data_IF_423639559630
#
_entry.id   IF_423639559630
#
_cell.length_a   1.000
_cell.length_b   1.000
_cell.length_c   1.000
_cell.angle_alpha   90.00
_cell.angle_beta   90.00
_cell.angle_gamma   90.00
#
_symmetry.space_group_name_H-M   'P 1'
#
loop_
_entity.id
_entity.type
_entity.pdbx_description
1 polymer ?
#
# COMPACT_ATOMS: atom_id res chain seq x y z
N UNK A 1 20.74 1.85 -12.68
CA UNK A 1 20.01 3.38 -12.47
C UNK A 1 20.44 4.62 -11.82
N UNK A 2 18.95 4.45 -10.39
CA UNK A 2 18.93 4.56 -8.57
C UNK A 2 20.52 4.99 -8.75
N UNK A 3 21.14 4.56 -8.29
CA UNK A 3 22.78 4.50 -8.22
C UNK A 3 23.30 5.99 -8.52
N UNK A 4 23.17 5.27 -10.56
CA UNK A 4 23.91 6.49 -11.21
C UNK A 4 23.06 7.80 -10.92
N UNK A 5 22.02 7.81 -11.06
CA UNK A 5 21.19 9.30 -10.62
C UNK A 5 21.82 9.13 -9.24
N UNK A 6 21.46 9.27 -8.24
CA UNK A 6 22.77 9.32 -6.59
C UNK A 6 23.96 9.89 -7.41
N UNK A 7 24.69 9.46 -8.01
CA UNK A 7 26.27 9.51 -7.71
C UNK A 7 26.03 11.24 -8.88
N UNK A 8 25.12 10.68 -9.88
CA UNK A 8 25.57 12.33 -10.56
C UNK A 8 24.77 13.35 -9.54
N UNK A 9 23.89 13.37 -8.95
CA UNK A 9 23.10 13.87 -8.27
C UNK A 9 24.02 14.89 -7.51
N UNK A 10 25.04 13.94 -6.87
CA UNK A 10 26.40 14.56 -6.19
C UNK A 10 26.96 15.42 -7.08
N UNK A 11 27.91 15.54 -8.30
CA UNK A 11 28.30 15.94 -9.10
C UNK A 11 27.11 17.13 -9.54
N UNK A 12 26.28 16.92 -9.70
CA UNK A 12 25.40 18.39 -9.79
C UNK A 12 25.25 19.34 -8.85
N UNK A 13 25.04 18.98 -7.43
CA UNK A 13 24.67 19.47 -6.76
C UNK A 13 26.31 20.21 -5.88
N UNK A 14 27.37 19.64 -6.44
CA UNK A 14 28.82 20.28 -6.05
C UNK A 14 29.08 21.15 -7.33
N UNK A 15 28.81 21.13 -8.55
CA UNK A 15 29.39 22.05 -9.61
C UNK A 15 28.44 22.93 -10.32
N UNK A 16 27.34 22.94 -10.14
CA UNK A 16 25.70 23.77 -10.71
C UNK A 16 24.82 24.41 -10.11
N UNK A 17 24.88 25.50 -10.25
CA UNK A 17 23.59 26.49 -9.61
C UNK A 17 22.36 26.08 -9.15
N UNK A 18 21.83 24.92 -10.19
CA UNK A 18 20.54 24.48 -9.99
C UNK A 18 20.62 23.26 -9.51
N UNK A 19 20.01 23.10 -8.14
CA UNK A 19 20.80 21.61 -7.23
C UNK A 19 19.75 20.75 -7.78
N UNK A 20 20.35 19.42 -7.42
CA UNK A 20 19.56 18.07 -8.27
C UNK A 20 19.12 17.74 -7.06
N UNK A 21 19.38 17.98 -5.29
CA UNK A 21 18.61 17.90 -4.43
C UNK A 21 17.59 18.53 -4.29
N UNK A 22 16.42 17.92 -3.59
CA UNK A 22 15.21 18.26 -3.69
C UNK A 22 15.23 19.01 -2.42
N UNK A 23 14.40 20.47 -2.06
CA UNK A 23 14.64 21.45 -1.39
C UNK A 23 14.02 20.71 -0.17
N UNK A 24 13.02 20.02 0.22
CA UNK A 24 12.24 18.97 1.16
C UNK A 24 13.47 17.77 1.69
N UNK A 25 14.57 17.71 0.87
CA UNK A 25 15.39 16.98 1.39
C UNK A 25 16.59 17.63 2.56
N UNK A 26 16.32 18.85 2.13
CA UNK A 26 17.38 19.88 2.92
C UNK A 26 16.52 20.18 3.94
N UNK A 27 15.00 20.44 4.39
CA UNK A 27 14.56 20.60 5.22
C UNK A 27 14.31 19.09 6.30
N UNK A 28 14.12 18.07 5.95
CA UNK A 28 14.19 17.11 6.65
C UNK A 28 15.93 16.82 7.18
N UNK A 29 16.36 16.68 6.69
CA UNK A 29 18.05 16.99 7.18
C UNK A 29 18.03 17.79 8.14
N UNK A 30 18.14 19.17 8.01
CA UNK A 30 17.92 20.26 9.07
C UNK A 30 16.90 20.15 11.05
N UNK A 31 15.46 19.28 10.45
CA UNK A 31 15.19 18.40 11.22
C UNK A 31 15.63 17.52 12.31
N UNK A 32 16.11 16.89 11.47
CA UNK A 32 16.93 15.69 11.45
C UNK A 32 18.35 16.00 12.41
N UNK A 33 18.91 17.16 12.34
CA UNK A 33 19.61 17.82 12.97
C UNK A 33 19.68 18.28 14.27
N UNK A 34 18.22 18.84 14.34
CA UNK A 34 17.82 19.58 15.62
C UNK A 34 17.68 18.62 16.31
N UNK A 35 16.96 16.83 16.10
CA UNK A 35 16.48 16.04 16.93
C UNK A 35 17.82 15.36 17.31
N UNK A 36 19.26 15.28 16.08
CA UNK A 36 20.20 15.13 16.90
C UNK A 36 20.90 15.65 18.10
N UNK A 37 20.71 16.55 18.15
CA UNK A 37 21.03 17.80 19.58
C UNK A 37 20.07 17.47 20.72
N UNK A 38 18.98 16.50 20.63
CA UNK A 38 18.03 16.42 21.79
C UNK A 38 16.63 17.66 21.54
N UNK A 39 16.78 18.53 20.52
CA UNK A 39 15.66 19.66 20.08
C UNK A 39 14.60 18.68 18.91
N UNK A 40 13.48 19.62 19.27
CA UNK A 40 12.30 19.59 18.26
C UNK A 40 12.42 19.10 17.20
N UNK A 41 12.26 18.21 16.06
CA UNK A 41 12.29 18.95 14.89
C UNK A 41 11.54 19.99 13.65
N UNK A 42 10.55 20.41 14.94
CA UNK A 42 9.62 21.33 14.86
C UNK A 42 10.38 22.65 15.18
N UNK A 43 11.34 22.82 15.06
CA UNK A 43 12.00 24.20 16.02
C UNK A 43 12.83 24.79 14.12
N UNK A 44 12.68 23.76 13.24
CA UNK A 44 12.87 24.46 11.83
C UNK A 44 11.36 24.92 11.39
N UNK A 45 11.50 26.17 11.41
CA UNK A 45 10.56 27.10 10.78
C UNK A 45 9.60 25.79 9.99
N UNK A 46 10.11 25.37 8.48
CA UNK A 46 9.34 24.81 7.55
C UNK A 46 8.89 23.59 7.14
N UNK A 47 9.85 23.25 8.90
CA UNK A 47 9.03 21.88 8.62
C UNK A 47 7.89 21.34 9.13
N UNK A 48 6.73 20.61 8.03
CA UNK A 48 5.36 20.32 7.90
C UNK A 48 5.56 18.94 7.89
N UNK A 49 6.38 18.20 8.07
CA UNK A 49 6.55 17.10 7.95
C UNK A 49 6.17 16.18 9.27
N UNK A 50 5.75 14.53 9.49
CA UNK A 50 5.97 13.69 10.28
C UNK A 50 7.58 13.54 11.23
N UNK A 51 7.54 13.54 12.53
CA UNK A 51 8.58 13.69 13.07
C UNK A 51 9.35 12.02 12.99
N UNK A 52 8.45 11.15 12.16
CA UNK A 52 8.94 10.29 11.89
C UNK A 52 10.20 9.96 10.77
N UNK A 53 9.65 10.95 9.98
CA UNK A 53 10.68 11.45 8.79
C UNK A 53 11.86 11.99 9.22
N UNK A 54 11.75 13.16 9.62
CA UNK A 54 13.26 13.19 10.49
C UNK A 54 14.00 12.02 11.79
N UNK A 55 13.12 11.49 11.97
CA UNK A 55 13.98 10.19 12.78
C UNK A 55 14.64 9.62 11.93
N UNK A 56 13.98 8.89 10.93
CA UNK A 56 14.24 7.98 10.20
C UNK A 56 15.79 8.63 9.13
N UNK A 57 15.95 10.05 9.64
CA UNK A 57 16.65 10.80 8.55
C UNK A 57 18.11 11.35 9.41
N UNK A 58 18.31 10.69 10.77
CA UNK A 58 19.33 11.03 11.72
C UNK A 58 20.22 10.64 11.46
N UNK A 59 20.56 9.56 10.48
CA UNK A 59 21.57 8.73 9.98
C UNK A 59 22.70 9.94 8.93
N UNK A 60 21.41 10.75 8.32
CA UNK A 60 22.17 12.04 7.43
C UNK A 60 23.00 12.38 8.54
N UNK A 61 22.58 13.02 9.30
CA UNK A 61 23.57 13.80 10.33
C UNK A 61 24.81 13.29 11.06
N UNK A 62 24.25 12.09 11.16
CA UNK A 62 25.65 11.23 12.06
C UNK A 62 26.78 10.29 11.30
N UNK A 63 26.38 10.16 9.88
CA UNK A 63 26.81 8.88 8.60
C UNK A 63 26.77 9.68 7.57
N UNK A 64 25.67 9.96 7.02
CA UNK A 64 26.28 10.68 5.33
C UNK A 64 25.35 11.10 4.57
N UNK A 65 25.25 12.18 4.82
CA UNK A 65 24.59 13.42 4.15
C UNK A 65 23.33 12.42 3.33
N UNK A 66 23.72 11.58 2.63
CA UNK A 66 23.11 10.92 1.38
C UNK A 66 22.32 10.04 1.90
N UNK A 67 22.17 9.43 3.23
CA UNK A 67 21.76 8.38 4.06
C UNK A 67 20.08 7.99 3.16
N UNK A 68 19.50 8.93 3.33
CA UNK A 68 18.01 9.66 3.03
C UNK A 68 17.83 9.44 1.57
N UNK A 69 18.33 9.76 0.80
CA UNK A 69 18.37 9.43 -0.43
C UNK A 69 18.43 7.98 -0.72
N UNK A 70 19.37 7.48 -0.66
CA UNK A 70 19.27 5.51 -0.60
C UNK A 70 18.10 4.90 0.12
N UNK A 71 17.92 5.88 1.28
CA UNK A 71 16.83 5.04 2.12
C UNK A 71 15.29 5.49 0.90
N UNK A 72 15.19 6.63 0.49
CA UNK A 72 13.84 7.01 -0.70
C UNK A 72 14.09 6.07 -1.56
N UNK A 73 15.11 6.07 -2.41
CA UNK A 73 15.44 4.85 -3.92
C UNK A 73 15.29 3.55 -3.34
N UNK A 74 15.55 3.19 -2.16
CA UNK A 74 15.24 1.60 -1.95
C UNK A 74 13.63 1.39 -1.24
N UNK A 75 13.11 2.47 -1.35
CA UNK A 75 11.74 3.01 -1.08
C UNK A 75 11.25 2.49 -2.68
N UNK A 76 11.69 3.54 -3.63
CA UNK A 76 11.27 3.38 -4.84
C UNK A 76 11.48 1.96 -5.61
N UNK A 77 12.59 1.15 -5.08
CA UNK A 77 12.46 -0.23 -5.69
C UNK A 77 12.05 -1.23 -5.15
N UNK A 78 11.15 -0.79 -3.83
CA UNK A 78 10.66 -1.99 -2.83
C UNK A 78 8.84 -1.79 -3.91
N UNK A 79 8.22 -0.20 -4.03
CA UNK A 79 7.21 0.25 -4.28
C UNK A 79 6.97 -0.94 -6.12
N UNK A 80 7.95 -0.58 -7.06
CA UNK A 80 7.73 -1.35 -8.12
C UNK A 80 8.10 -3.00 -8.01
N UNK A 81 8.59 -3.39 -6.67
CA UNK A 81 8.52 -5.07 -6.80
C UNK A 81 6.80 -5.25 -5.95
N UNK A 82 6.41 -4.42 -5.04
CA UNK A 82 5.06 -4.05 -4.99
C UNK A 82 4.48 -4.48 -5.71
N UNK A 83 4.10 -3.55 -6.70
CA UNK A 83 3.27 -3.44 -7.80
C UNK A 83 3.23 -4.58 -8.57
N UNK A 84 4.36 -5.07 -8.96
CA UNK A 84 4.20 -6.93 -9.73
C UNK A 84 3.71 -7.93 -9.00
N UNK A 85 4.05 -7.75 -7.52
CA UNK A 85 3.40 -8.87 -6.42
C UNK A 85 2.12 -8.75 -6.13
N UNK A 86 1.27 -7.02 -5.90
CA UNK A 86 -0.17 -7.16 -6.03
C UNK A 86 -0.64 -7.51 -7.65
N UNK A 87 -0.26 -7.13 -8.58
CA UNK A 87 -0.79 -7.34 -9.68
C UNK A 87 -1.06 -8.89 -10.02
N UNK A 88 -0.36 -9.94 -9.67
CA UNK A 88 -0.08 -11.11 -9.54
C UNK A 88 -0.88 -11.72 -8.83
N UNK A 89 -1.44 -11.33 -7.17
CA UNK A 89 -1.75 -11.98 -6.52
C UNK A 89 -3.56 -11.80 -6.62
N UNK A 90 -3.89 -10.39 -7.56
CA UNK A 90 -5.13 -10.32 -8.43
C UNK A 90 -5.42 -11.26 -9.56
N UNK A 91 -4.14 -12.14 -9.91
CA UNK A 91 -4.68 -12.62 -11.12
C UNK A 91 -4.51 -12.22 -12.75
N UNK A 92 -3.35 -11.09 -12.37
CA UNK A 92 -2.56 -10.33 -13.55
C UNK A 92 -1.80 -11.33 -14.82
N UNK A 93 -2.14 -11.67 -15.67
CA UNK A 93 -1.18 -12.24 -16.18
C UNK A 93 0.49 -11.77 -16.10
N UNK A 94 0.80 -12.99 -16.07
CA UNK A 94 2.99 -12.54 -15.36
C UNK A 94 3.50 -11.47 -16.36
N UNK A 95 3.43 -11.19 -17.58
CA UNK A 95 3.80 -10.05 -18.56
C UNK A 95 3.30 -9.06 -18.05
N UNK A 96 1.71 -8.76 -17.95
CA UNK A 96 1.32 -7.39 -17.72
C UNK A 96 1.83 -6.98 -16.40
N UNK A 97 1.86 -7.81 -15.50
CA UNK A 97 2.17 -7.28 -13.62
C UNK A 97 3.89 -7.46 -14.10
N UNK A 98 4.78 -7.67 -14.94
CA UNK A 98 5.88 -7.46 -15.49
C UNK A 98 6.32 -6.14 -15.93
N UNK A 99 5.34 -5.97 -17.25
CA UNK A 99 5.55 -4.34 -17.81
C UNK A 99 4.82 -3.68 -17.07
N UNK A 100 3.59 -3.76 -15.67
CA UNK A 100 3.39 -2.38 -15.35
C UNK A 100 4.84 -1.88 -13.96
N UNK A 101 5.08 -3.40 -13.68
CA UNK A 101 6.62 -3.02 -12.58
C UNK A 101 7.79 -2.48 -13.06
N UNK A 102 7.86 -2.63 -14.85
CA UNK A 102 9.38 -2.31 -15.38
C UNK A 102 8.56 -0.58 -15.64
N UNK A 103 7.21 -0.31 -15.68
CA UNK A 103 7.01 1.20 -16.23
C UNK A 103 6.98 1.65 -14.84
N UNK A 104 6.60 1.42 -13.49
CA UNK A 104 7.14 2.03 -12.80
C UNK A 104 8.30 2.09 -12.35
N UNK A 105 9.36 1.28 -12.87
CA UNK A 105 10.48 0.92 -12.39
C UNK A 105 11.65 2.33 -13.16
N UNK A 106 11.07 2.36 -14.62
CA UNK A 106 11.54 3.09 -15.54
C UNK A 106 11.53 4.37 -15.91
N UNK A 107 10.32 4.93 -15.19
CA UNK A 107 9.59 6.08 -15.04
C UNK A 107 10.46 7.00 -14.52
N UNK A 108 10.58 7.95 -16.05
CA UNK A 108 11.78 9.39 -15.57
C UNK A 108 11.19 9.80 -14.04
N UNK A 109 9.74 10.30 -13.53
CA UNK A 109 9.24 11.11 -12.96
C UNK A 109 9.85 9.78 -11.51
N UNK A 110 9.41 9.05 -11.32
CA UNK A 110 9.45 8.27 -10.22
C UNK A 110 10.65 8.02 -9.55
N UNK A 111 11.41 7.48 -10.61
CA UNK A 111 13.09 7.27 -10.06
C UNK A 111 13.85 8.18 -10.04
N UNK A 112 13.67 9.75 -10.30
CA UNK A 112 14.47 10.78 -10.45
C UNK A 112 13.16 11.93 -9.30
N UNK A 113 12.56 11.53 -9.02
CA UNK A 113 11.60 12.23 -7.52
C UNK A 113 12.60 11.10 -6.35
N UNK A 114 12.37 10.06 -6.01
CA UNK A 114 13.25 9.00 -5.39
C UNK A 114 14.41 10.04 -5.40
N UNK A 115 15.30 9.81 -6.06
CA UNK A 115 16.56 10.23 -5.68
C UNK A 115 17.00 11.54 -5.26
N UNK A 116 16.03 12.47 -5.87
CA UNK A 116 16.28 13.86 -5.59
C UNK A 116 15.86 13.93 -3.91
N UNK A 117 15.94 12.91 -3.30
CA UNK A 117 15.52 13.23 -1.75
C UNK A 117 13.71 13.27 -1.19
N UNK A 118 13.14 12.78 -2.19
CA UNK A 118 11.41 12.93 -1.68
C UNK A 118 10.74 11.67 -0.93
N UNK A 119 10.18 11.50 0.26
CA UNK A 119 9.77 10.62 0.55
C UNK A 119 8.57 10.32 0.46
N UNK A 120 8.28 10.70 -1.11
CA UNK A 120 6.77 10.29 -1.67
C UNK A 120 7.20 8.92 -2.43
N UNK A 121 7.81 8.21 -2.55
CA UNK A 121 8.36 6.89 -2.36
C UNK A 121 7.69 5.81 -1.20
N UNK A 122 8.28 6.39 -0.41
CA UNK A 122 8.01 5.83 0.94
C UNK A 122 6.39 5.47 1.17
N UNK A 123 5.63 6.76 0.89
CA UNK A 123 4.95 6.68 1.12
C UNK A 123 3.83 5.78 0.31
N UNK A 124 4.18 5.68 -1.23
CA UNK A 124 3.94 4.94 -2.09
C UNK A 124 4.15 3.08 -1.29
N UNK A 125 4.99 3.08 -1.33
CA UNK A 125 5.50 1.76 -0.98
C UNK A 125 4.52 1.29 0.19
N UNK A 126 4.00 2.14 1.31
CA UNK A 126 3.29 1.76 2.36
C UNK A 126 2.18 1.62 2.13
N UNK A 127 1.51 2.25 0.96
CA UNK A 127 -0.27 2.44 0.21
C UNK A 127 0.31 0.65 -0.24
N UNK A 128 1.04 0.51 -1.22
CA UNK A 128 1.22 -1.00 -2.04
C UNK A 128 1.21 -2.00 -0.49
N UNK A 129 2.16 -1.90 0.24
CA UNK A 129 2.02 -2.79 1.58
C UNK A 129 0.46 -2.82 2.08
N UNK A 130 -0.18 -1.75 1.59
CA UNK A 130 -1.64 -1.90 2.26
C UNK A 130 -2.36 -2.91 1.19
N UNK A 131 -2.33 -2.44 0.33
CA UNK A 131 -2.88 -3.30 -1.17
C UNK A 131 -2.17 -4.69 -0.91
N UNK A 132 -1.16 -4.83 -0.50
CA UNK A 132 -0.49 -6.07 -0.54
C UNK A 132 -1.33 -7.25 0.65
N UNK A 133 -1.29 -6.37 1.94
CA UNK A 133 -1.69 -7.15 2.97
C UNK A 133 -3.39 -7.23 1.95
N UNK A 134 -4.37 -6.20 1.96
CA UNK A 134 -5.55 -6.51 1.90
C UNK A 134 -5.91 -7.52 0.83
N UNK A 135 -4.61 -7.46 -0.40
CA UNK A 135 -4.79 -8.61 -1.78
C UNK A 135 -4.57 -10.21 -0.86
N UNK A 136 -4.02 -10.36 0.31
CA UNK A 136 -4.05 -11.38 0.66
C UNK A 136 -5.17 -11.59 2.17
N UNK A 137 -5.67 -10.98 2.42
CA UNK A 137 -7.25 -11.15 3.38
C UNK A 137 -6.55 -10.69 5.05
N UNK A 138 -5.46 -9.70 5.05
CA UNK A 138 -4.94 -9.56 6.39
C UNK A 138 -5.51 -8.21 6.66
N UNK A 139 -6.19 -8.01 7.02
CA UNK A 139 -6.95 -6.26 7.41
C UNK A 139 -5.95 -6.01 9.03
N UNK A 140 -5.99 -6.55 10.08
CA UNK A 140 -5.52 -5.71 10.54
C UNK A 140 -3.92 -4.95 10.32
N UNK A 141 -3.11 -5.80 9.97
CA UNK A 141 -1.87 -5.29 9.64
C UNK A 141 -1.85 -4.32 8.23
N UNK A 142 -2.52 -4.23 7.17
CA UNK A 142 -3.21 -3.43 6.36
C UNK A 142 -3.21 -1.97 7.10
N UNK A 143 -4.67 -2.10 7.72
CA UNK A 143 -4.92 -1.07 8.75
C UNK A 143 -4.31 -0.64 9.44
N UNK A 144 -3.09 -1.24 10.42
CA UNK A 144 -1.81 -0.84 10.89
C UNK A 144 -1.16 -0.28 9.96
N UNK A 145 -0.51 -0.73 8.87
CA UNK A 145 0.45 0.55 7.95
C UNK A 145 0.02 1.44 7.49
N UNK A 146 -1.59 1.49 7.36
CA UNK A 146 -2.38 2.67 6.37
C UNK A 146 -2.16 3.80 7.21
N UNK A 147 -2.52 3.62 8.60
CA UNK A 147 -2.35 4.54 9.82
C UNK A 147 -1.01 4.70 10.12
N UNK A 148 0.06 4.20 9.76
CA UNK A 148 1.34 4.60 9.69
C UNK A 148 1.75 5.45 8.05
N UNK A 149 1.26 5.03 7.54
CA UNK A 149 0.78 6.14 5.64
C UNK A 149 0.57 7.15 6.37
N UNK A 150 -1.05 7.12 7.12
CA UNK A 150 -1.24 8.54 7.07
C UNK A 150 -0.50 9.37 8.18
N UNK A 151 -0.29 9.30 8.98
CA UNK A 151 0.68 9.61 9.78
C UNK A 151 2.12 10.19 9.15
N UNK A 152 2.43 9.89 7.88
CA UNK A 152 3.27 9.86 7.55
C UNK A 152 3.59 11.56 6.47
N UNK A 153 2.42 11.82 5.78
CA UNK A 153 1.75 12.24 5.01
C UNK A 153 0.09 12.34 4.99
N UNK A 154 -0.22 13.68 5.01
CA UNK A 154 -2.15 13.37 5.08
C UNK A 154 -2.47 12.68 3.82
N UNK A 155 -1.79 12.95 2.64
CA UNK A 155 -2.78 12.51 1.24
C UNK A 155 -3.43 10.99 2.00
N UNK A 156 -2.45 10.36 2.10
CA UNK A 156 -3.54 8.85 2.03
C UNK A 156 -4.71 8.72 2.72
N UNK A 157 -5.39 9.70 3.51
CA UNK A 157 -6.53 9.69 3.86
C UNK A 157 -7.23 9.86 2.83
N UNK A 158 -7.32 10.11 1.37
CA UNK A 158 -8.56 10.11 0.58
C UNK A 158 -8.43 8.35 0.18
N UNK A 159 -7.65 7.88 0.42
CA UNK A 159 -7.89 6.32 0.09
C UNK A 159 -8.97 5.30 1.43
N UNK A 160 -9.28 5.87 2.39
CA UNK A 160 -10.33 6.09 2.94
C UNK A 160 -11.51 5.15 3.14
N UNK A 161 -11.73 5.69 1.95
CA UNK A 161 -13.30 5.54 1.18
C UNK A 161 -13.08 4.57 0.78
N UNK A 162 -12.30 3.82 -0.45
CA UNK A 162 -12.31 3.01 -1.17
C UNK A 162 -11.61 1.48 -0.62
N UNK A 163 -10.86 2.29 0.29
CA UNK A 163 -10.10 0.80 1.58
C UNK A 163 -12.28 -0.26 1.99
N UNK A 164 -12.46 1.38 2.76
CA UNK A 164 -13.46 0.75 3.19
C UNK A 164 -15.37 0.09 2.49
N UNK A 165 -15.14 0.40 1.25
CA UNK A 165 -16.10 -0.44 0.33
C UNK A 165 -15.20 -1.22 0.04
N UNK A 166 -14.07 -1.47 -0.40
CA UNK A 166 -13.46 -2.86 -0.79
C UNK A 166 -13.71 -3.64 0.28
N UNK A 167 -13.62 -3.49 1.77
CA UNK A 167 -14.03 -4.02 2.67
C UNK A 167 -15.39 -4.87 2.91
N UNK A 168 -16.23 -3.99 2.87
CA UNK A 168 -17.57 -4.20 2.43
C UNK A 168 -17.89 -5.31 1.53
N UNK A 169 -17.75 -4.73 0.23
CA UNK A 169 -18.16 -5.36 -1.16
C UNK A 169 -17.68 -7.28 -0.74
N UNK A 170 -17.66 -7.74 0.25
CA UNK A 170 -16.93 -9.23 0.13
C UNK A 170 -16.11 -9.41 -0.81
N UNK A 171 -14.85 -8.90 -1.41
CA UNK A 171 -13.65 -9.62 -2.09
C UNK A 171 -13.10 -10.84 -1.83
N UNK A 172 -13.33 -11.88 -2.87
CA UNK A 172 -12.82 -12.88 -2.97
C UNK A 172 -11.47 -12.73 -4.06
N UNK A 173 -10.11 -13.13 -3.60
CA UNK A 173 -9.21 -13.05 -4.36
C UNK A 173 -8.77 -14.11 -5.04
N UNK A 174 -8.33 -14.41 -6.65
CA UNK A 174 -8.18 -15.75 -7.19
C UNK A 174 -7.63 -16.97 -6.40
N UNK A 175 -7.31 -17.11 -5.25
CA UNK A 175 -6.93 -18.14 -4.56
C UNK A 175 -7.66 -18.93 -3.23
N UNK A 176 -9.07 -17.96 -3.52
CA UNK A 176 -10.72 -18.15 -2.77
C UNK A 176 -10.44 -17.53 -1.48
N UNK A 177 -9.46 -16.57 -0.95
CA UNK A 177 -9.06 -15.87 0.12
C UNK A 177 -10.29 -14.79 -0.14
N UNK A 178 -11.74 -14.95 1.04
CA UNK A 178 -12.80 -14.15 0.91
C UNK A 178 -11.72 -12.78 2.13
N UNK A 179 -13.05 -11.45 1.90
CA UNK A 179 -12.41 -10.67 3.24
C UNK A 179 -13.95 -9.97 3.56
N UNK A 180 -13.95 -10.71 4.27
CA UNK A 180 -15.31 -10.08 5.10
C UNK A 180 -15.38 -9.65 6.24
N UNK A 181 -15.45 -7.59 5.75
CA UNK A 181 -15.19 -7.36 7.65
C UNK A 181 -16.49 -8.02 8.02
N UNK A 182 -16.32 -8.32 8.95
CA UNK A 182 -17.28 -8.77 9.96
C UNK A 182 -18.43 -7.85 10.20
N UNK A 183 -18.92 -7.79 9.69
CA UNK A 183 -20.74 -7.34 9.79
C UNK A 183 -21.50 -8.59 10.11
N UNK A 184 -21.14 -8.76 11.20
CA UNK A 184 -22.30 -9.52 12.36
C UNK A 184 -23.60 -8.54 11.89
N UNK A 185 -24.31 -8.73 10.55
CA UNK A 185 -25.90 -8.42 10.68
C UNK A 185 -26.35 -9.75 11.39
N UNK A 186 -26.91 -9.06 12.40
CA UNK A 186 -27.11 -9.72 13.40
C UNK A 186 -28.12 -10.57 12.60
N UNK A 187 -28.32 -11.62 12.21
CA UNK A 187 -30.19 -12.13 11.96
C UNK A 187 -30.61 -12.32 13.50
N UNK A 188 -31.57 -11.03 13.00
CA UNK A 188 -32.61 -10.86 13.70
C UNK A 188 -33.64 -12.58 13.75
N UNK A 189 -33.33 -13.37 14.55
CA UNK A 189 -34.68 -14.36 14.84
C UNK A 189 -35.63 -14.77 14.50
N UNK A 190 -36.07 -15.00 13.31
CA UNK A 190 -37.39 -15.37 13.23
C UNK A 190 -37.50 -16.45 13.28
N UNK A 191 -37.49 -17.45 14.24
CA UNK A 191 -37.70 -18.90 14.56
C UNK A 191 -39.25 -18.47 14.41
N UNK A 192 -40.14 -18.93 13.27
CA UNK A 192 -41.42 -19.93 13.27
C UNK A 192 -41.32 -21.07 13.20
N UNK A 193 -41.71 -21.89 14.09
CA UNK A 193 -41.64 -23.58 14.23
C UNK A 193 -42.70 -23.88 13.29
N UNK A 194 -42.45 -25.34 12.82
CA UNK A 194 -43.50 -25.58 12.58
C UNK A 194 -44.79 -26.53 13.76
N UNK A 195 -45.92 -26.90 13.22
CA UNK A 195 -46.68 -27.56 13.59
C UNK A 195 -48.32 -28.15 12.66
N UNK A 196 -48.52 -28.72 12.31
CA UNK A 196 -49.86 -29.28 12.02
C UNK A 196 -49.63 -30.49 10.49
N UNK A 197 -49.14 -31.59 10.90
CA UNK A 197 -50.17 -32.37 10.51
C UNK A 197 -51.18 -32.96 9.32
N UNK A 198 -50.08 -34.01 8.61
CA UNK A 198 -50.31 -35.42 9.33
C UNK A 198 -51.88 -36.00 9.41
N UNK A 199 -52.18 -36.91 7.62
CA UNK A 199 -52.71 -37.78 7.59
C UNK A 199 -52.52 -38.16 6.10
N UNK A 200 -52.21 -39.44 5.52
CA UNK A 200 -52.94 -40.75 5.23
C UNK A 200 -52.94 -40.60 4.03
N UNK A 201 -52.71 -41.11 2.09
CA UNK A 201 -52.46 -42.76 3.07
C UNK A 201 -52.68 -43.23 1.43
N UNK A 202 -52.72 -44.14 0.97
CA UNK A 202 -52.61 -45.42 -0.09
C UNK A 202 -52.59 -45.19 -1.80
N UNK A 203 -51.36 -45.70 -2.11
CA UNK A 203 -52.20 -46.64 -3.19
C UNK A 203 -52.61 -46.48 -4.96
N UNK A 204 -52.02 -46.50 -5.74
CA UNK A 204 -51.75 -47.26 -6.84
C UNK A 204 -50.89 -46.96 -8.11
N UNK A 205 -49.79 -47.74 -8.32
CA UNK A 205 -49.85 -48.90 -9.12
C UNK A 205 -50.65 -48.47 -10.65
N UNK A 206 -49.38 -48.87 -11.82
CA UNK A 206 -49.96 -49.70 -13.12
C UNK A 206 -48.84 -48.50 -13.83
N UNK A 207 -48.62 -48.33 -15.39
CA UNK A 207 -47.83 -49.71 -16.06
C UNK A 207 -47.46 -48.65 -17.52
N UNK A 208 -46.65 -49.46 -18.01
CA UNK A 208 -46.56 -48.99 -19.68
C UNK A 208 -46.42 -47.68 -19.90
N UNK A 209 -45.37 -47.40 -21.10
CA UNK A 209 -44.40 -48.10 -21.95
C UNK A 209 -44.11 -47.33 -23.33
N UNK A 210 -43.50 -47.39 -23.66
CA UNK A 210 -42.91 -47.16 -25.02
C UNK A 210 -42.66 -46.25 -25.96
N UNK A 211 -41.72 -46.01 -26.52
CA UNK A 211 -41.46 -45.36 -27.72
C UNK A 211 -40.95 -43.85 -27.97
N UNK A 212 -39.63 -43.04 -28.49
CA UNK A 212 -39.40 -43.63 -29.49
C UNK A 212 -39.69 -42.46 -30.23
N UNK A 213 -38.56 -41.76 -30.98
CA UNK A 213 -39.38 -40.56 -32.08
C UNK A 213 -38.72 -39.55 -31.93
#
# INVERSE_FOLDING_TARGET
>A
LRALLLAWGLVQDAHFEVPYTDVDYVVFTDAARFMARGASPYERDTYRYSPLIAAALLPNVTMHPSWGKVLFAGGDLLAGWLVGRVLRLRGVGERAALTAAAAWLFNPFTFTVSTRGSCESLVSTLMLTVLHCLSRGRVVPAAAVYGVATHLRVYPIIYALPIVLFLGGGYVNPRGISISAGASRGTRGGTRAASHGGEGGTSQSGGGGGGGG
#
